data_IF_514077557262
#
_entry.id   IF_514077557262
#
_cell.length_a   1.000
_cell.length_b   1.000
_cell.length_c   1.000
_cell.angle_alpha   90.00
_cell.angle_beta   90.00
_cell.angle_gamma   90.00
#
_symmetry.space_group_name_H-M   'P 1'
#
loop_
_entity.id
_entity.type
_entity.pdbx_description
1 polymer ?
#
# COMPACT_ATOMS: atom_id res chain seq x y z
N UNK A 1 45.10 31.83 35.02
CA UNK A 1 45.19 30.53 34.29
C UNK A 1 44.43 30.68 32.87
N UNK A 2 45.10 30.88 31.98
CA UNK A 2 44.37 31.37 30.46
C UNK A 2 44.10 29.54 30.18
N UNK A 3 43.19 29.30 30.24
CA UNK A 3 42.32 28.21 29.26
C UNK A 3 42.72 28.47 28.02
N UNK A 4 43.66 27.14 27.05
CA UNK A 4 43.78 27.59 25.63
C UNK A 4 42.92 26.46 25.05
N UNK A 5 41.55 27.31 24.43
CA UNK A 5 40.68 26.87 23.59
C UNK A 5 41.34 26.06 22.22
N UNK A 6 41.52 25.03 22.07
CA UNK A 6 42.48 24.57 21.58
C UNK A 6 41.09 24.67 20.19
N UNK A 7 41.20 25.75 18.73
CA UNK A 7 40.40 25.73 17.78
C UNK A 7 40.98 24.68 17.33
N UNK A 8 39.91 23.53 16.85
CA UNK A 8 39.90 22.44 15.94
C UNK A 8 39.04 22.80 14.79
N UNK A 9 39.85 23.71 14.03
CA UNK A 9 39.24 23.96 12.58
C UNK A 9 40.52 22.64 11.85
N UNK A 10 40.43 21.96 11.43
CA UNK A 10 41.02 20.99 10.85
C UNK A 10 40.69 21.41 9.38
N UNK A 11 41.90 21.81 8.45
CA UNK A 11 41.69 22.46 6.85
C UNK A 11 40.98 21.22 5.96
N UNK A 12 40.30 21.84 5.15
CA UNK A 12 39.79 20.51 4.55
C UNK A 12 40.20 19.37 3.99
N UNK A 13 41.25 19.30 3.76
CA UNK A 13 42.11 18.42 3.19
C UNK A 13 42.66 17.38 4.09
N UNK A 14 42.59 17.77 5.43
CA UNK A 14 42.89 16.85 6.85
C UNK A 14 41.54 15.93 7.06
N UNK A 15 40.83 16.35 6.91
CA UNK A 15 39.01 16.07 6.70
C UNK A 15 38.77 15.01 6.16
N UNK A 16 39.04 14.99 4.22
CA UNK A 16 39.02 14.56 3.58
C UNK A 16 40.28 13.21 3.55
N UNK A 17 41.48 13.61 4.31
CA UNK A 17 42.43 12.56 4.30
C UNK A 17 41.77 11.30 5.37
N UNK A 18 41.10 12.16 6.97
CA UNK A 18 40.84 11.30 7.96
C UNK A 18 39.40 10.29 7.50
N UNK A 19 38.21 11.20 6.71
CA UNK A 19 37.23 10.50 6.03
C UNK A 19 37.47 9.21 5.23
N UNK A 20 38.79 9.30 4.23
CA UNK A 20 38.91 8.23 3.31
C UNK A 20 39.86 6.66 4.13
N UNK A 21 40.64 7.30 5.33
CA UNK A 21 40.87 6.38 6.48
C UNK A 21 39.75 5.73 6.81
N UNK A 22 38.94 6.60 7.69
CA UNK A 22 38.18 5.98 8.01
C UNK A 22 37.10 5.10 6.84
N UNK A 23 37.05 5.14 5.91
CA UNK A 23 36.14 4.75 5.15
C UNK A 23 37.05 3.13 4.08
N UNK A 24 38.46 3.60 4.30
CA UNK A 24 39.42 2.30 4.22
C UNK A 24 39.28 0.97 5.15
N UNK A 25 39.28 1.51 6.41
CA UNK A 25 39.09 0.49 7.69
C UNK A 25 37.65 -0.41 7.94
N UNK A 26 36.57 0.80 7.52
CA UNK A 26 35.15 0.12 7.80
C UNK A 26 35.12 -0.82 6.48
N UNK A 27 35.76 -0.46 5.26
CA UNK A 27 35.34 -1.73 4.37
C UNK A 27 36.29 -2.76 4.46
N UNK A 28 37.73 -2.48 5.28
CA UNK A 28 38.41 -3.87 5.11
C UNK A 28 37.72 -4.48 6.57
N UNK A 29 36.60 -4.23 7.66
CA UNK A 29 36.30 -4.57 8.19
C UNK A 29 34.58 -5.23 8.30
N UNK A 30 34.64 -4.79 6.97
CA UNK A 30 32.78 -5.08 6.75
C UNK A 30 32.70 -5.32 5.49
N UNK A 31 33.51 -5.15 4.12
CA UNK A 31 33.56 -5.35 3.08
C UNK A 31 33.50 -4.06 2.24
N UNK A 32 34.20 -3.94 1.20
CA UNK A 32 33.81 -3.10 0.03
C UNK A 32 32.12 -2.78 -0.03
N UNK A 33 31.95 -1.17 -0.09
CA UNK A 33 30.62 -1.08 -0.35
C UNK A 33 29.60 -0.99 1.02
N UNK A 34 30.40 -1.01 2.10
CA UNK A 34 29.67 -1.26 3.41
C UNK A 34 29.62 0.64 3.75
N UNK A 35 30.04 1.56 3.18
CA UNK A 35 30.12 3.01 3.11
C UNK A 35 29.95 3.39 2.03
N UNK A 36 29.13 4.17 0.93
CA UNK A 36 29.53 4.79 -0.19
C UNK A 36 28.53 6.42 0.05
N UNK A 37 29.29 7.50 -1.19
CA UNK A 37 28.70 8.13 -1.12
C UNK A 37 27.19 8.43 -1.75
N UNK A 38 26.18 9.02 -1.33
CA UNK A 38 25.12 8.46 -2.44
C UNK A 38 24.80 8.93 -3.59
N UNK A 39 25.12 9.90 -4.30
CA UNK A 39 25.59 10.76 -5.39
C UNK A 39 26.66 9.78 -6.49
N UNK A 40 27.23 8.62 -5.31
CA UNK A 40 28.51 7.65 -6.36
C UNK A 40 27.69 6.64 -6.30
N UNK A 41 26.69 6.26 -6.38
CA UNK A 41 25.46 4.85 -6.96
C UNK A 41 25.42 5.41 -7.93
N UNK A 42 25.74 4.62 -8.98
CA UNK A 42 25.56 4.56 -10.29
C UNK A 42 24.16 4.31 -10.45
N UNK A 43 23.26 5.69 -10.93
CA UNK A 43 21.75 5.97 -10.90
C UNK A 43 21.40 5.81 -10.15
N UNK A 44 20.84 6.82 -9.22
CA UNK A 44 20.21 6.66 -8.08
C UNK A 44 18.66 5.37 -8.27
N UNK A 45 19.05 4.11 -7.79
CA UNK A 45 18.35 2.67 -8.39
C UNK A 45 16.85 3.69 -7.85
N UNK A 46 16.50 3.23 -9.70
CA UNK A 46 15.09 3.68 -9.38
C UNK A 46 14.09 2.96 -8.59
N UNK A 47 13.27 2.41 -7.78
CA UNK A 47 13.13 1.94 -6.99
C UNK A 47 11.90 1.29 -8.48
N UNK A 48 12.51 -0.52 -9.00
CA UNK A 48 11.62 -1.17 -8.98
C UNK A 48 10.25 -1.38 -8.08
N UNK A 49 9.35 -1.05 -9.07
CA UNK A 49 7.90 -1.77 -8.92
C UNK A 49 7.30 -2.77 -9.82
N UNK A 50 5.83 -2.94 -8.82
CA UNK A 50 4.93 -3.84 -9.43
C UNK A 50 3.82 -3.51 -9.37
N UNK A 51 2.82 -3.34 -10.27
CA UNK A 51 1.74 -2.65 -10.55
C UNK A 51 0.98 -3.36 -9.96
N UNK A 52 -0.06 -2.48 -9.35
CA UNK A 52 -1.12 -2.71 -7.87
C UNK A 52 -2.79 -3.35 -8.25
N UNK A 53 -2.54 -3.34 -10.10
CA UNK A 53 -3.93 -3.63 -10.99
C UNK A 53 -4.57 -2.63 -11.13
N UNK A 54 -4.51 -1.17 -10.40
CA UNK A 54 -4.98 -0.05 -10.42
C UNK A 54 -4.10 1.06 -10.71
N UNK A 55 -4.91 2.04 -12.12
CA UNK A 55 -4.01 2.83 -12.74
C UNK A 55 -3.69 3.98 -12.05
N UNK A 56 -4.57 4.26 -11.27
CA UNK A 56 -4.75 5.28 -10.35
C UNK A 56 -4.05 4.93 -9.39
N UNK A 57 -4.10 4.23 -8.47
CA UNK A 57 -2.77 4.21 -7.53
C UNK A 57 -1.76 3.61 -7.90
N UNK A 58 -1.32 3.03 -9.17
CA UNK A 58 0.00 2.92 -9.42
C UNK A 58 0.20 4.81 -9.64
N UNK A 59 0.08 5.67 -10.58
CA UNK A 59 -0.18 7.00 -10.07
C UNK A 59 -0.07 7.67 -8.95
N UNK A 60 -0.88 7.26 -8.26
CA UNK A 60 -0.74 7.90 -6.91
C UNK A 60 0.42 7.12 -5.94
N UNK A 61 1.15 6.06 -5.88
CA UNK A 61 1.82 5.77 -5.36
C UNK A 61 3.60 6.38 -5.50
N UNK A 62 2.97 7.33 -6.92
CA UNK A 62 4.77 8.21 -8.00
C UNK A 62 5.42 7.24 -8.16
N UNK A 63 5.53 5.84 -8.14
CA UNK A 63 6.58 5.03 -9.01
C UNK A 63 5.82 4.04 -9.92
N UNK A 64 4.75 4.16 -10.28
CA UNK A 64 4.24 3.03 -11.16
C UNK A 64 3.70 1.95 -10.16
N UNK A 65 3.51 1.86 -8.91
CA UNK A 65 3.16 0.52 -8.66
C UNK A 65 3.44 0.63 -7.34
N UNK A 66 3.49 -0.72 -6.29
CA UNK A 66 4.11 -0.69 -5.01
C UNK A 66 5.08 -0.85 -5.31
N UNK A 67 6.57 -0.66 -4.12
CA UNK A 67 7.79 -0.82 -4.30
C UNK A 67 8.43 -2.00 -4.03
N UNK A 68 9.21 -2.85 -4.79
CA UNK A 68 10.43 -4.17 -4.56
C UNK A 68 11.12 -3.81 -3.05
N UNK A 69 11.44 -4.83 -2.81
CA UNK A 69 12.21 -4.80 -1.71
C UNK A 69 11.81 -4.25 -0.07
N UNK A 70 10.53 -3.65 -0.08
CA UNK A 70 9.62 -3.17 0.84
C UNK A 70 8.56 -3.82 1.29
N UNK A 71 8.45 -3.36 2.45
CA UNK A 71 6.86 -3.89 3.41
C UNK A 71 6.07 -2.85 3.29
N UNK A 72 4.65 -3.43 2.61
CA UNK A 72 3.44 -2.51 2.59
C UNK A 72 2.40 -3.33 3.65
N UNK A 73 1.69 -2.47 4.06
CA UNK A 73 0.40 -2.87 4.38
C UNK A 73 -0.81 -2.10 3.80
N UNK A 74 -2.04 -3.05 3.71
CA UNK A 74 -2.90 -2.63 3.28
C UNK A 74 -4.08 -2.78 4.59
N UNK A 75 -4.40 -1.69 4.82
CA UNK A 75 -5.53 -2.25 6.03
C UNK A 75 -6.78 -1.27 6.00
N UNK A 76 -8.06 -1.52 6.82
CA UNK A 76 -8.79 -1.30 6.27
C UNK A 76 -10.44 -1.96 6.98
N UNK A 77 -11.60 -1.77 6.67
CA UNK A 77 -12.73 -2.43 7.24
C UNK A 77 -12.78 -3.65 6.71
N UNK A 78 -13.33 -4.89 7.33
CA UNK A 78 -13.84 -6.13 6.51
C UNK A 78 -14.85 -5.82 5.06
N UNK A 79 -14.53 -6.48 4.40
CA UNK A 79 -15.16 -6.46 2.78
C UNK A 79 -14.83 -5.31 1.98
N UNK A 80 -13.43 -4.50 2.23
CA UNK A 80 -13.17 -3.15 1.63
C UNK A 80 -12.75 -3.56 0.92
N UNK A 81 -11.82 -4.71 0.31
CA UNK A 81 -11.18 -4.94 -0.81
C UNK A 81 -9.88 -5.42 -0.80
N UNK A 82 -9.29 -5.20 0.42
CA UNK A 82 -7.80 -5.92 1.23
C UNK A 82 -7.49 -6.73 0.33
N UNK A 83 -7.72 -8.42 0.46
CA UNK A 83 -7.57 -9.40 -0.61
C UNK A 83 -7.37 -9.09 -1.74
N UNK A 84 -8.89 -8.61 -1.85
CA UNK A 84 -9.10 -8.13 -3.77
C UNK A 84 -8.18 -7.53 -4.54
N UNK A 85 -7.10 -6.05 -3.93
CA UNK A 85 -6.24 -5.69 -4.26
C UNK A 85 -4.28 -6.34 -4.03
N UNK A 86 -4.63 -6.70 -3.08
CA UNK A 86 -3.28 -8.00 -2.46
C UNK A 86 -3.03 -8.75 -4.30
N UNK A 87 -4.50 -9.73 -4.16
CA UNK A 87 -4.33 -10.74 -5.00
C UNK A 87 -4.29 -9.59 -6.48
N UNK A 88 -4.80 -9.04 -6.78
CA UNK A 88 -4.18 -8.17 -8.55
C UNK A 88 -3.04 -7.85 -8.40
N UNK A 89 -1.76 -6.95 -7.27
CA UNK A 89 -0.59 -7.38 -7.25
C UNK A 89 -0.01 -8.51 -7.56
N UNK A 90 -0.26 -9.34 -6.69
CA UNK A 90 0.12 -10.85 -7.32
C UNK A 90 -0.14 -11.22 -9.04
N UNK A 91 -1.49 -10.90 -9.22
CA UNK A 91 -1.78 -11.42 -10.47
C UNK A 91 -1.05 -10.06 -11.80
N UNK A 92 -0.58 -9.38 -11.47
CA UNK A 92 0.39 -8.47 -12.03
C UNK A 92 1.79 -8.90 -12.11
N UNK A 93 2.63 -9.36 -10.95
CA UNK A 93 3.41 -9.42 -10.98
C UNK A 93 3.84 -11.24 -12.05
N UNK A 94 3.00 -12.15 -11.62
CA UNK A 94 3.01 -13.51 -12.21
C UNK A 94 2.76 -13.04 -13.96
N UNK A 95 2.20 -12.10 -14.25
CA UNK A 95 2.33 -11.69 -15.79
C UNK A 95 3.56 -11.40 -15.94
N UNK A 96 4.49 -10.21 -15.11
CA UNK A 96 5.92 -10.09 -15.92
C UNK A 96 6.80 -11.52 -15.06
N UNK A 97 6.50 -12.56 -14.65
CA UNK A 97 7.13 -13.74 -14.74
C UNK A 97 7.78 -13.92 -13.32
N UNK A 98 7.00 -13.38 -12.16
CA UNK A 98 7.64 -13.18 -11.03
C UNK A 98 7.07 -14.49 -10.10
N UNK A 99 7.53 -14.98 -8.93
CA UNK A 99 7.44 -15.96 -8.17
C UNK A 99 6.30 -15.45 -7.53
N UNK A 100 5.51 -15.94 -7.11
CA UNK A 100 4.44 -15.27 -5.86
C UNK A 100 4.17 -16.13 -4.88
N UNK A 101 4.03 -16.05 -3.47
CA UNK A 101 3.89 -16.92 -2.65
C UNK A 101 2.35 -16.14 -2.02
N UNK A 102 1.83 -16.87 -0.46
CA UNK A 102 0.93 -16.23 -0.15
C UNK A 102 0.69 -16.98 1.31
N UNK A 103 0.33 -16.04 2.31
CA UNK A 103 0.57 -17.11 3.52
C UNK A 103 -0.79 -16.85 4.32
N UNK A 104 -1.93 -17.67 4.02
CA UNK A 104 -3.18 -17.47 4.66
C UNK A 104 -3.63 -18.13 6.04
N UNK A 105 -3.38 -16.38 6.41
CA UNK A 105 -3.54 -17.36 8.09
C UNK A 105 -5.24 -17.15 8.29
N UNK A 106 -6.01 -16.48 7.77
CA UNK A 106 -7.47 -16.87 7.94
C UNK A 106 -7.81 -18.04 7.64
N UNK A 107 -6.92 -18.92 6.57
CA UNK A 107 -7.57 -20.13 5.88
C UNK A 107 -9.05 -19.99 4.72
N UNK A 108 -9.08 -18.39 4.33
CA UNK A 108 -10.24 -17.57 3.73
C UNK A 108 -9.67 -17.87 2.37
N UNK A 109 -8.49 -17.81 1.60
CA UNK A 109 -8.14 -17.57 0.26
C UNK A 109 -9.08 -18.95 -0.57
N UNK A 110 -10.28 -18.11 -1.66
CA UNK A 110 -11.20 -19.21 -2.58
C UNK A 110 -9.89 -19.03 -3.61
N UNK A 111 -9.59 -20.04 -4.40
CA UNK A 111 -8.63 -20.86 -5.54
C UNK A 111 -9.91 -20.01 -7.09
N UNK A 112 -11.03 -20.17 -6.62
CA UNK A 112 -12.09 -19.43 -7.72
C UNK A 112 -12.02 -18.08 -7.97
N UNK A 113 -12.40 -17.53 -6.92
CA UNK A 113 -11.89 -15.67 -6.68
C UNK A 113 -10.94 -15.42 -7.38
N UNK A 114 -9.93 -16.09 -6.86
CA UNK A 114 -7.97 -15.62 -7.24
C UNK A 114 -7.99 -15.50 -8.83
N UNK A 115 -8.27 -17.12 -9.04
CA UNK A 115 -8.66 -17.34 -11.14
C UNK A 115 -9.23 -15.80 -11.21
N UNK A 116 -10.51 -15.71 -10.84
CA UNK A 116 -10.92 -14.81 -11.69
C UNK A 116 -10.54 -13.07 -11.86
N UNK A 117 -9.81 -13.01 -10.86
CA UNK A 117 -8.86 -11.58 -11.08
C UNK A 117 -7.61 -11.82 -11.74
N UNK A 118 -6.95 -12.94 -12.48
CA UNK A 118 -5.98 -13.19 -13.11
C UNK A 118 -5.01 -13.47 -12.45
N UNK A 119 -5.15 -14.52 -11.46
CA UNK A 119 -4.31 -14.86 -10.84
C UNK A 119 -3.35 -16.46 -11.37
N UNK A 120 -2.38 -16.67 -11.97
CA UNK A 120 -2.34 -18.01 -12.11
C UNK A 120 -1.64 -18.77 -10.69
N UNK A 121 -3.56 -19.94 -10.53
CA UNK A 121 -3.38 -20.35 -8.76
C UNK A 121 -2.44 -21.47 -9.03
N UNK A 122 -1.97 -22.10 -10.38
CA UNK A 122 -1.35 -23.53 -10.11
C UNK A 122 0.19 -23.43 -9.89
N UNK A 123 1.06 -22.02 -10.24
CA UNK A 123 1.85 -21.15 -10.03
C UNK A 123 2.12 -20.63 -8.53
N UNK A 124 1.09 -20.23 -7.74
CA UNK A 124 0.42 -19.45 -6.48
C UNK A 124 1.17 -20.17 -5.43
N UNK A 125 2.53 -20.17 -4.81
CA UNK A 125 3.02 -20.95 -3.45
C UNK A 125 1.73 -20.54 -2.28
N UNK A 126 1.36 -21.76 -1.76
CA UNK A 126 0.07 -21.48 -0.74
C UNK A 126 0.65 -22.02 0.24
N UNK A 127 0.71 -21.30 1.59
CA UNK A 127 0.51 -22.00 3.26
C UNK A 127 -0.20 -21.34 3.86
N UNK A 128 -0.53 -22.19 5.18
CA UNK A 128 -2.02 -22.17 5.74
C UNK A 128 -1.40 -22.41 7.26
N UNK A 129 -0.42 -21.64 7.27
CA UNK A 129 -0.24 -21.84 9.21
C UNK A 129 -1.30 -21.91 10.00
N UNK A 130 -0.95 -22.39 11.20
CA UNK A 130 -1.92 -22.99 12.27
C UNK A 130 -1.40 -21.64 13.65
N UNK A 131 0.05 -20.77 13.22
CA UNK A 131 0.30 -20.50 14.12
C UNK A 131 1.34 -19.16 13.90
N UNK A 132 1.50 -17.48 14.31
CA UNK A 132 1.65 -16.65 14.07
C UNK A 132 2.97 -16.51 13.85
N UNK A 133 4.18 -17.68 14.77
CA UNK A 133 5.38 -17.56 14.68
C UNK A 133 5.36 -18.86 12.98
N UNK A 134 4.89 -19.34 13.16
CA UNK A 134 5.19 -20.51 11.61
C UNK A 134 4.89 -19.39 10.56
N UNK A 135 3.91 -18.69 10.70
CA UNK A 135 3.50 -18.04 10.03
C UNK A 135 4.64 -16.72 8.90
N UNK A 136 5.35 -16.16 10.25
CA UNK A 136 6.14 -15.52 9.98
C UNK A 136 7.70 -16.06 9.65
N UNK A 137 8.08 -17.24 10.06
CA UNK A 137 9.10 -18.18 10.08
C UNK A 137 8.85 -18.58 8.62
N UNK A 138 7.91 -18.86 8.18
CA UNK A 138 7.52 -19.24 6.31
C UNK A 138 7.92 -18.18 6.22
N UNK A 139 7.49 -16.90 5.64
CA UNK A 139 7.57 -15.75 5.24
C UNK A 139 9.12 -15.42 5.28
N UNK A 140 10.07 -15.67 6.28
CA UNK A 140 11.78 -15.43 6.35
C UNK A 140 12.00 -16.36 6.09
N UNK A 141 11.52 -17.48 5.20
CA UNK A 141 12.70 -18.82 4.76
C UNK A 141 12.64 -18.52 3.54
N UNK A 142 10.84 -18.05 2.76
CA UNK A 142 10.83 -17.51 1.50
C UNK A 142 11.32 -16.63 0.82
N UNK A 143 11.34 -15.05 1.78
CA UNK A 143 12.09 -14.15 1.49
C UNK A 143 13.47 -14.13 1.21
N UNK A 144 13.94 -15.02 2.00
CA UNK A 144 15.66 -15.01 2.32
C UNK A 144 15.76 -16.18 1.49
N UNK A 145 15.48 -16.72 0.63
CA UNK A 145 15.41 -17.46 -0.59
C UNK A 145 15.67 -16.68 -1.93
N UNK A 146 15.36 -15.63 -2.24
CA UNK A 146 15.58 -14.35 -3.43
C UNK A 146 14.94 -15.17 -4.38
N UNK A 147 13.76 -16.01 -4.00
CA UNK A 147 13.00 -16.39 -5.82
C UNK A 147 11.79 -16.01 -5.35
N UNK A 148 11.13 -15.18 -4.29
CA UNK A 148 9.86 -14.77 -4.46
C UNK A 148 9.75 -13.31 -4.66
N UNK A 149 9.37 -12.95 -6.07
CA UNK A 149 9.04 -11.83 -6.04
C UNK A 149 7.80 -11.26 -5.16
N UNK A 150 6.96 -11.62 -5.13
CA UNK A 150 5.76 -10.96 -4.11
C UNK A 150 5.03 -11.98 -3.11
N UNK A 151 5.25 -11.79 -2.03
CA UNK A 151 4.99 -12.29 -0.52
C UNK A 151 3.62 -11.58 -0.31
N UNK A 152 2.60 -12.05 -0.02
CA UNK A 152 1.30 -11.85 1.02
C UNK A 152 0.99 -12.28 2.06
N UNK A 153 0.87 -11.83 3.00
CA UNK A 153 0.65 -12.36 4.67
C UNK A 153 -1.32 -11.45 4.70
N UNK A 154 -1.78 -12.66 4.64
CA UNK A 154 -3.60 -12.25 4.92
C UNK A 154 -3.68 -13.34 6.13
N UNK A 155 -4.12 -12.87 7.69
CA UNK A 155 -4.13 -11.40 7.99
C UNK A 155 -3.35 -11.27 9.16
N UNK A 156 -2.83 -10.46 9.27
CA UNK A 156 -2.03 -9.81 10.55
C UNK A 156 -2.88 -10.09 11.51
N UNK A 157 -3.92 -9.63 11.73
CA UNK A 157 -4.94 -9.86 13.39
C UNK A 157 -5.02 -11.68 13.12
N UNK A 158 -4.92 -12.39 12.18
CA UNK A 158 -4.85 -13.86 12.64
C UNK A 158 -3.44 -15.21 12.88
N UNK A 159 -2.55 -14.12 12.86
CA UNK A 159 -1.56 -14.36 13.47
C UNK A 159 -0.67 -14.87 15.31
N UNK A 160 -1.57 -15.67 15.39
CA UNK A 160 -2.14 -15.41 16.95
C UNK A 160 -0.68 -16.33 17.51
N UNK A 161 -0.58 -15.72 18.33
CA UNK A 161 1.07 -16.50 19.38
C UNK A 161 0.56 -18.02 19.39
N UNK A 162 1.87 -18.75 19.56
CA UNK A 162 1.72 -20.17 19.97
C UNK A 162 1.40 -20.24 21.33
N UNK A 163 1.91 -19.52 21.79
CA UNK A 163 1.82 -19.48 23.78
C UNK A 163 0.17 -18.93 23.90
N UNK A 164 -0.94 -18.41 23.20
CA UNK A 164 -1.91 -17.99 22.92
C UNK A 164 -2.86 -18.98 22.33
N UNK A 165 -2.71 -19.79 21.67
CA UNK A 165 -3.25 -21.20 21.19
C UNK A 165 -3.14 -22.35 22.23
N UNK A 166 -1.68 -22.22 22.82
CA UNK A 166 -1.67 -23.21 23.85
C UNK A 166 -2.47 -23.07 25.44
N UNK A 167 -3.04 -22.14 25.71
CA UNK A 167 -3.37 -21.58 26.71
C UNK A 167 -4.55 -21.95 27.23
N UNK A 168 -5.34 -21.74 28.39
CA UNK A 168 -6.71 -21.61 28.16
C UNK A 168 -7.84 -20.69 27.95
N UNK A 169 -9.00 -21.36 27.69
CA UNK A 169 -9.86 -20.18 27.32
C UNK A 169 -9.80 -19.06 28.23
N UNK A 170 -9.94 -17.36 28.32
CA UNK A 170 -10.03 -16.76 29.31
C UNK A 170 -8.32 -16.27 30.07
N UNK A 171 -7.24 -16.40 29.51
CA UNK A 171 -6.45 -16.49 29.59
C UNK A 171 -5.43 -15.04 28.94
N UNK A 172 -4.91 -13.65 30.06
CA UNK A 172 -4.69 -12.82 29.27
C UNK A 172 -3.20 -12.58 28.68
N UNK A 173 -3.01 -12.86 27.87
CA UNK A 173 -1.90 -12.51 27.10
C UNK A 173 -1.55 -11.34 26.09
N UNK A 174 -1.30 -10.27 27.29
CA UNK A 174 -1.38 -8.83 26.87
C UNK A 174 0.25 -8.90 26.26
N UNK A 175 -0.49 -8.37 25.08
CA UNK A 175 1.03 -7.69 23.85
C UNK A 175 1.58 -9.01 23.15
N UNK A 176 1.60 -9.83 23.59
CA UNK A 176 2.52 -11.25 23.12
C UNK A 176 2.09 -10.65 21.39
N UNK A 177 1.50 -10.69 20.78
CA UNK A 177 0.95 -10.36 19.12
C UNK A 177 2.58 -9.33 18.87
N UNK A 178 1.96 -8.33 19.93
CA UNK A 178 3.06 -6.92 18.97
C UNK A 178 4.47 -7.02 19.60
N UNK A 179 4.76 -8.04 20.47
CA UNK A 179 5.79 -9.17 20.29
C UNK A 179 6.36 -9.21 19.28
N UNK A 180 5.60 -10.55 19.24
CA UNK A 180 5.93 -11.30 18.35
C UNK A 180 6.10 -10.60 16.29
N UNK A 181 5.05 -9.61 16.34
CA UNK A 181 5.35 -8.73 15.23
C UNK A 181 6.85 -7.32 15.25
N UNK A 182 6.93 -7.28 16.23
CA UNK A 182 7.89 -6.10 16.56
C UNK A 182 9.35 -7.12 16.11
N UNK A 183 9.61 -8.58 16.80
CA UNK A 183 10.49 -9.29 16.77
C UNK A 183 11.03 -9.71 15.05
N UNK A 184 9.43 -10.13 14.19
CA UNK A 184 9.57 -10.64 13.44
C UNK A 184 10.11 -9.54 12.47
N UNK A 185 9.13 -8.78 12.42
CA UNK A 185 9.76 -7.25 10.92
C UNK A 185 10.85 -6.79 11.35
N UNK A 186 11.75 -6.68 12.52
CA UNK A 186 13.28 -6.48 12.97
C UNK A 186 14.12 -7.43 11.96
N UNK A 187 13.95 -8.38 12.01
CA UNK A 187 14.08 -9.85 11.05
C UNK A 187 14.44 -9.74 9.76
N UNK A 188 12.43 -9.66 9.60
CA UNK A 188 12.55 -9.46 7.84
C UNK A 188 12.99 -8.23 6.99
N UNK A 189 13.00 -6.89 8.04
CA UNK A 189 13.71 -5.84 6.87
C UNK A 189 14.69 -5.90 6.28
N UNK A 190 15.47 -6.59 6.69
CA UNK A 190 16.97 -6.58 5.96
C UNK A 190 17.02 -7.38 4.82
N UNK A 191 16.43 -8.97 5.09
CA UNK A 191 16.16 -9.97 4.19
C UNK A 191 15.03 -9.54 2.95
N UNK A 192 14.51 -8.64 2.88
CA UNK A 192 13.11 -8.29 2.42
C UNK A 192 13.97 -7.39 1.50
N UNK A 193 14.92 -6.11 1.89
CA UNK A 193 15.89 -5.57 1.10
C UNK A 193 16.74 -5.94 0.11
N UNK A 194 17.44 -6.90 0.59
CA UNK A 194 18.51 -7.79 -0.23
C UNK A 194 17.94 -9.17 -1.10
N UNK A 195 17.08 -9.62 -1.09
CA UNK A 195 16.15 -9.97 -1.70
C UNK A 195 15.49 -9.36 -2.82
N UNK A 196 14.53 -8.75 -2.71
CA UNK A 196 13.87 -7.32 -3.82
C UNK A 196 12.53 -8.02 -3.64
N UNK A 197 12.09 -8.66 -2.60
CA UNK A 197 10.54 -9.33 -2.64
C UNK A 197 10.03 -8.16 -2.16
N UNK A 198 8.56 -7.69 -2.55
CA UNK A 198 7.87 -7.43 -2.28
C UNK A 198 6.78 -7.64 -1.04
N UNK A 199 6.76 -7.33 -0.02
CA UNK A 199 6.00 -8.73 1.04
C UNK A 199 4.67 -7.23 1.55
N UNK A 200 3.39 -7.89 1.42
CA UNK A 200 2.09 -7.25 1.45
C UNK A 200 1.97 -7.92 2.32
N UNK A 201 1.54 -7.33 3.58
CA UNK A 201 0.90 -7.15 5.14
C UNK A 201 -0.72 -6.88 4.79
N UNK A 202 -1.81 -7.50 4.79
CA UNK A 202 -3.03 -7.36 5.16
C UNK A 202 -3.13 -7.32 6.28
N UNK A 203 -4.15 -6.26 7.28
CA UNK A 203 -4.66 -5.44 8.26
C UNK A 203 -5.76 -5.22 8.63
N UNK A 204 -5.96 -5.76 9.66
CA UNK A 204 -7.27 -5.17 10.25
C UNK A 204 -7.93 -4.05 10.90
N UNK A 205 -8.53 -3.21 10.98
CA UNK A 205 -8.96 -2.26 11.99
C UNK A 205 -9.65 -2.58 12.91
N UNK A 206 -9.18 -2.18 14.39
CA UNK A 206 -10.00 -2.17 16.02
C UNK A 206 -10.02 -0.75 16.04
N UNK A 207 -10.99 -0.36 17.00
CA UNK A 207 -11.14 0.73 18.18
C UNK A 207 -10.54 0.49 19.17
N UNK A 208 -9.67 1.52 19.96
CA UNK A 208 -9.37 1.74 21.30
C UNK A 208 -10.30 2.26 21.74
N UNK A 209 -11.11 1.39 23.23
CA UNK A 209 -11.23 1.46 23.84
C UNK A 209 -11.56 2.98 24.85
N UNK A 210 -12.02 3.91 25.28
CA UNK A 210 -12.14 5.09 25.72
C UNK A 210 -10.72 6.00 25.21
N UNK A 211 -10.93 6.26 23.72
CA UNK A 211 -10.35 7.61 23.39
C UNK A 211 -11.75 8.16 23.40
N UNK A 212 -11.53 9.24 23.81
CA UNK A 212 -12.94 10.47 23.81
C UNK A 212 -12.44 11.30 22.57
N UNK A 213 -11.47 11.91 22.17
CA UNK A 213 -10.51 12.90 21.70
C UNK A 213 -9.72 12.02 20.55
N UNK A 214 -9.93 12.66 19.27
CA UNK A 214 -8.72 11.59 18.26
C UNK A 214 -9.83 10.88 17.36
N UNK A 215 -8.49 9.90 16.50
CA UNK A 215 -9.22 8.83 15.54
C UNK A 215 -8.72 8.02 16.81
N UNK A 216 -10.15 6.99 17.05
CA UNK A 216 -9.38 5.78 18.11
C UNK A 216 -9.29 4.30 17.59
N UNK A 217 -9.43 4.20 15.77
CA UNK A 217 -9.04 3.22 14.74
C UNK A 217 -7.68 3.23 15.08
N UNK A 218 -7.17 1.68 15.09
CA UNK A 218 -5.90 1.74 15.15
C UNK A 218 -5.98 -0.35 13.95
N UNK A 219 -4.52 -0.18 13.89
CA UNK A 219 -4.68 -1.67 13.36
C UNK A 219 -4.11 -2.71 14.18
N UNK A 220 -4.21 -4.21 14.19
CA UNK A 220 -3.77 -5.55 15.17
C UNK A 220 -2.36 -5.17 14.49
N UNK A 221 -1.62 -5.88 16.03
CA UNK A 221 -0.12 -6.18 15.92
C UNK A 221 0.71 -5.51 16.44
N UNK A 222 0.16 -4.34 17.00
CA UNK A 222 0.82 -3.18 17.60
C UNK A 222 1.26 -2.12 16.48
N UNK A 223 2.51 -1.29 17.11
CA UNK A 223 2.78 -0.14 16.37
C UNK A 223 3.98 -0.86 15.37
N UNK A 224 4.48 -1.74 15.28
CA UNK A 224 5.79 -1.95 14.61
C UNK A 224 5.71 -1.84 13.24
N UNK A 225 4.53 -2.89 12.43
CA UNK A 225 4.59 -2.45 11.35
C UNK A 225 4.05 -0.81 10.66
N UNK A 226 3.49 -0.44 11.39
CA UNK A 226 3.63 1.10 11.30
C UNK A 226 5.07 1.92 11.12
N UNK A 227 5.61 1.54 11.02
CA UNK A 227 7.18 2.03 11.76
C UNK A 227 7.81 1.42 10.12
N UNK A 228 7.86 0.19 10.26
CA UNK A 228 8.67 -0.89 9.05
C UNK A 228 8.00 -0.56 7.71
N UNK A 229 6.76 -0.21 7.73
CA UNK A 229 5.89 -0.49 6.47
C UNK A 229 6.38 1.03 5.66
N UNK A 230 6.82 0.32 4.03
CA UNK A 230 7.23 1.62 3.33
C UNK A 230 6.20 2.25 2.64
N UNK A 231 5.42 1.71 2.56
CA UNK A 231 3.58 2.40 1.71
C UNK A 231 2.60 1.86 3.19
N UNK A 232 1.63 2.39 3.65
CA UNK A 232 0.10 2.38 4.38
C UNK A 232 -1.00 2.41 3.20
N UNK A 233 -1.57 1.47 3.06
CA UNK A 233 -2.92 2.05 2.29
C UNK A 233 -4.22 1.96 3.11
N UNK A 234 -4.60 3.08 3.64
CA UNK A 234 -6.40 2.50 4.26
C UNK A 234 -7.37 2.59 3.01
N UNK A 235 -7.89 1.72 3.29
CA UNK A 235 -8.85 0.91 1.93
C UNK A 235 -10.24 1.02 2.46
N UNK A 236 -11.34 1.48 1.72
CA UNK A 236 -12.43 2.08 2.73
C UNK A 236 -13.85 1.84 1.20
N UNK A 237 -14.62 0.91 1.52
CA UNK A 237 -16.02 1.11 0.10
C UNK A 237 -16.42 2.29 0.91
N UNK A 238 -16.70 2.72 -0.17
CA UNK A 238 -17.30 4.27 -0.11
C UNK A 238 -19.33 4.92 -0.43
N UNK A 239 -19.44 3.31 -1.51
CA UNK A 239 -20.64 3.39 -1.86
C UNK A 239 -20.89 1.94 -2.73
N UNK A 240 -22.05 1.75 -3.12
CA UNK A 240 -22.65 0.46 -3.83
C UNK A 240 -22.71 1.04 -5.13
N UNK A 241 -22.48 -0.18 -6.21
CA UNK A 241 -22.53 0.08 -7.63
C UNK A 241 -23.62 -1.13 -7.68
N UNK A 242 -24.80 -0.49 -8.69
CA UNK A 242 -25.86 -1.42 -8.73
C UNK A 242 -26.02 -1.12 -10.46
N UNK A 243 -26.77 -2.60 -10.59
CA UNK A 243 -26.91 -2.93 -12.05
C UNK A 243 -28.54 -2.56 -11.64
N UNK A 244 -29.58 -1.84 -12.06
CA UNK A 244 -30.92 -1.56 -12.15
C UNK A 244 -31.17 -1.98 -10.20
N UNK A 245 -31.62 -3.05 -9.93
CA UNK A 245 -32.10 -3.12 -8.10
C UNK A 245 -30.96 -4.19 -7.79
N UNK A 246 -29.58 -4.77 -8.97
CA UNK A 246 -28.72 -5.74 -7.52
C UNK A 246 -27.51 -4.76 -7.67
N UNK A 247 -26.72 -5.21 -6.93
CA UNK A 247 -25.63 -4.93 -6.07
C UNK A 247 -24.54 -5.25 -6.63
N UNK A 248 -23.92 -5.18 -7.45
CA UNK A 248 -22.70 -5.38 -9.04
C UNK A 248 -21.36 -5.48 -8.11
N UNK A 249 -21.39 -4.68 -7.48
CA UNK A 249 -19.65 -4.32 -7.07
C UNK A 249 -19.96 -2.86 -6.05
N UNK A 250 -18.15 -2.66 -5.60
CA UNK A 250 -18.30 -1.25 -4.53
C UNK A 250 -17.51 -0.33 -5.21
N UNK A 251 -17.68 0.94 -4.98
CA UNK A 251 -16.94 1.93 -5.21
C UNK A 251 -15.74 1.98 -3.99
N UNK A 252 -14.99 1.84 -4.36
CA UNK A 252 -13.97 1.90 -3.21
C UNK A 252 -12.41 2.90 -3.17
N UNK A 253 -12.62 3.64 -2.10
CA UNK A 253 -11.49 4.72 -1.80
C UNK A 253 -10.12 3.81 -0.71
N UNK A 254 -8.87 4.60 -1.44
CA UNK A 254 -7.95 4.31 -1.15
C UNK A 254 -6.85 5.71 -0.67
N UNK A 255 -6.67 5.38 0.57
CA UNK A 255 -6.18 6.42 0.95
C UNK A 255 -4.25 6.29 1.36
N UNK A 256 -3.44 6.88 0.68
CA UNK A 256 -2.06 6.67 0.41
C UNK A 256 -1.41 7.14 2.29
N UNK A 257 -1.76 6.71 3.24
CA UNK A 257 -1.31 7.11 4.49
C UNK A 257 0.05 7.74 4.90
N UNK A 258 0.65 7.15 4.59
CA UNK A 258 2.50 6.61 4.39
C UNK A 258 3.32 6.39 3.09
N UNK A 259 3.77 6.97 2.37
CA UNK A 259 4.70 7.11 1.90
C UNK A 259 6.30 7.54 1.61
N UNK A 260 7.00 6.10 1.47
CA UNK A 260 8.69 6.41 1.87
C UNK A 260 9.25 6.17 0.56
N UNK A 261 8.42 6.28 -0.57
CA UNK A 261 9.47 6.43 -1.96
C UNK A 261 8.69 7.98 -2.78
N UNK A 262 7.24 8.34 -2.25
CA UNK A 262 7.43 9.17 -3.04
C UNK A 262 6.11 10.03 -2.20
N UNK A 263 5.39 11.21 -2.31
CA UNK A 263 4.65 11.98 -1.91
C UNK A 263 3.54 11.39 -1.35
N UNK A 264 3.06 11.34 0.37
CA UNK A 264 1.86 10.49 0.19
C UNK A 264 0.99 11.53 0.57
N UNK A 265 -0.48 11.05 1.27
CA UNK A 265 -1.27 11.80 1.39
C UNK A 265 -2.59 11.48 0.16
N UNK A 266 -2.13 11.01 -1.09
CA UNK A 266 -2.85 10.85 -2.39
C UNK A 266 -4.44 9.98 -1.90
N UNK A 267 -5.44 10.72 -2.30
CA UNK A 267 -6.58 9.74 -2.41
C UNK A 267 -6.74 9.36 -3.56
N UNK A 268 -7.39 7.97 -3.69
CA UNK A 268 -8.10 7.39 -5.25
C UNK A 268 -8.83 6.95 -5.02
N UNK A 269 -9.70 6.79 -6.31
CA UNK A 269 -11.02 5.74 -5.81
C UNK A 269 -11.34 5.12 -7.45
N UNK A 270 -11.80 3.78 -7.00
CA UNK A 270 -11.86 3.36 -8.10
C UNK A 270 -13.21 2.32 -7.66
N UNK A 271 -13.56 1.27 -9.12
CA UNK A 271 -14.48 0.72 -8.35
C UNK A 271 -14.01 -1.12 -8.56
N UNK A 272 -14.52 -1.83 -7.85
CA UNK A 272 -14.14 -3.05 -7.67
C UNK A 272 -15.67 -4.08 -7.89
N UNK A 273 -15.27 -4.74 -8.75
CA UNK A 273 -16.59 -5.36 -9.12
C UNK A 273 -16.93 -6.97 -8.46
N UNK A 274 -18.05 -7.61 -8.70
CA UNK A 274 -18.20 -8.55 -7.82
C UNK A 274 -17.55 -9.62 -9.24
N UNK A 275 -16.33 -10.75 -8.25
CA UNK A 275 -15.98 -11.61 -9.85
C UNK A 275 -15.33 -11.08 -10.65
N UNK A 276 -15.26 -9.87 -10.73
CA UNK A 276 -14.20 -9.53 -11.86
C UNK A 276 -12.86 -8.24 -11.33
N UNK A 277 -13.17 -7.73 -10.16
CA UNK A 277 -12.09 -7.26 -9.46
C UNK A 277 -12.36 -5.72 -9.65
N UNK A 278 -11.00 -5.30 -9.86
CA UNK A 278 -10.71 -3.81 -10.00
C UNK A 278 -10.99 -3.42 -11.32
N UNK A 279 -12.37 -2.62 -11.61
CA UNK A 279 -12.39 -2.23 -12.88
C UNK A 279 -11.67 -1.13 -14.39
N UNK A 280 -10.30 -2.20 -14.72
CA UNK A 280 -9.42 -0.99 -15.25
C UNK A 280 -9.91 -0.53 -16.17
N UNK A 281 -11.19 -0.68 -17.07
CA UNK A 281 -11.69 0.36 -18.02
C UNK A 281 -12.24 1.17 -17.72
N UNK A 282 -12.91 1.20 -16.53
CA UNK A 282 -13.31 2.00 -15.40
C UNK A 282 -12.82 3.53 -14.93
N UNK A 283 -11.64 3.15 -14.64
CA UNK A 283 -10.22 4.02 -13.86
C UNK A 283 -9.35 4.26 -15.58
N UNK A 284 -9.61 3.97 -16.94
CA UNK A 284 -9.18 4.22 -17.98
C UNK A 284 -10.47 5.57 -18.54
N UNK A 285 -11.28 5.09 -18.53
CA UNK A 285 -12.28 6.52 -18.46
C UNK A 285 -12.35 7.75 -17.41
N UNK A 286 -12.33 7.12 -16.14
CA UNK A 286 -12.21 8.43 -15.45
C UNK A 286 -11.38 9.20 -15.28
N UNK A 287 -9.77 8.22 -15.35
CA UNK A 287 -8.55 8.85 -15.56
C UNK A 287 -8.36 9.79 -16.63
N UNK A 288 -8.94 9.62 -17.76
CA UNK A 288 -8.70 9.64 -19.15
C UNK A 288 -9.59 11.04 -19.34
N UNK A 289 -10.71 11.23 -18.48
CA UNK A 289 -11.35 12.62 -18.75
C UNK A 289 -10.72 13.54 -17.20
N UNK A 290 -10.35 13.06 -16.61
CA UNK A 290 -9.49 13.99 -15.90
C UNK A 290 -7.98 14.40 -16.15
N UNK A 291 -7.90 13.78 -16.77
CA UNK A 291 -5.89 14.04 -17.77
C UNK A 291 -6.60 15.38 -18.87
N UNK A 292 -7.77 15.06 -19.37
CA UNK A 292 -8.08 15.96 -20.24
C UNK A 292 -7.98 14.86 -21.93
N UNK A 293 -7.45 13.99 -21.81
CA UNK A 293 -7.26 12.66 -22.53
C UNK A 293 -8.64 11.88 -23.23
N UNK A 294 -9.40 11.84 -22.83
CA UNK A 294 -10.29 11.96 -22.86
C UNK A 294 -11.60 12.76 -22.80
N UNK A 295 -12.10 12.72 -24.05
CA UNK A 295 -13.44 14.03 -23.77
C UNK A 295 -14.78 13.67 -23.35
N UNK A 296 -15.29 14.45 -22.66
CA UNK A 296 -16.52 14.18 -22.18
C UNK A 296 -18.02 15.13 -22.19
N UNK A 297 -18.61 15.13 -23.71
CA UNK A 297 -19.84 15.58 -24.12
C UNK A 297 -21.48 15.35 -23.01
N UNK A 298 -21.53 15.68 -22.28
CA UNK A 298 -22.50 15.19 -21.83
C UNK A 298 -22.62 14.08 -21.40
N UNK A 299 -23.70 13.22 -22.07
CA UNK A 299 -23.49 11.41 -21.87
C UNK A 299 -22.26 11.10 -23.08
N UNK A 300 -21.96 11.26 -23.97
CA UNK A 300 -20.89 10.58 -24.74
C UNK A 300 -19.53 11.22 -24.31
N UNK A 301 -19.06 9.99 -24.40
CA UNK A 301 -17.37 9.74 -24.19
C UNK A 301 -16.89 9.76 -25.47
N UNK A 302 -15.72 10.13 -26.02
CA UNK A 302 -14.88 10.04 -27.52
C UNK A 302 -13.68 10.20 -26.81
N UNK A 303 -12.22 9.67 -27.62
CA UNK A 303 -11.10 9.88 -27.47
C UNK A 303 -10.68 10.35 -29.22
N UNK A 304 -9.74 11.11 -29.28
CA UNK A 304 -9.36 11.53 -30.78
C UNK A 304 -10.78 12.12 -31.55
N UNK A 305 -11.86 12.54 -31.20
CA UNK A 305 -12.69 12.73 -32.26
C UNK A 305 -13.57 11.84 -32.36
N UNK A 306 -13.44 9.93 -32.09
CA UNK A 306 -14.06 8.94 -32.43
C UNK A 306 -14.72 8.83 -30.49
N UNK A 307 -16.59 8.51 -31.24
CA UNK A 307 -16.87 8.47 -30.03
C UNK A 307 -16.48 6.79 -29.48
N UNK A 308 -16.78 7.24 -28.23
CA UNK A 308 -16.36 5.24 -27.58
C UNK A 308 -17.36 4.62 -26.53
N UNK A 309 -18.66 5.49 -26.54
CA UNK A 309 -20.05 5.30 -25.21
C UNK A 309 -20.68 6.61 -25.38
N UNK A 310 -22.12 5.94 -25.59
CA UNK A 310 -22.96 6.90 -24.77
C UNK A 310 -23.33 6.28 -23.29
N UNK A 311 -22.31 6.96 -22.29
CA UNK A 311 -22.45 6.84 -20.63
C UNK A 311 -21.21 6.18 -20.62
N UNK A 312 -21.00 6.17 -19.58
CA UNK A 312 -19.41 5.34 -19.09
C UNK A 312 -19.59 3.44 -18.98
N UNK A 313 -21.29 2.79 -18.67
CA UNK A 313 -20.70 1.58 -19.19
C UNK A 313 -20.77 0.75 -20.21
N UNK A 314 -21.43 1.27 -21.32
CA UNK A 314 -21.15 1.61 -22.89
C UNK A 314 -19.82 1.79 -23.47
N UNK A 315 -19.16 2.64 -22.69
CA UNK A 315 -17.48 3.40 -22.86
C UNK A 315 -16.66 2.03 -22.35
N UNK A 316 -17.38 1.67 -21.11
CA UNK A 316 -16.30 -0.01 -20.62
C UNK A 316 -16.53 -0.60 -21.83
N UNK A 317 -17.62 -1.17 -22.28
CA UNK A 317 -17.65 -2.40 -23.40
C UNK A 317 -17.03 -2.27 -24.38
N UNK A 318 -16.70 -0.88 -24.54
CA UNK A 318 -15.94 -0.50 -26.04
C UNK A 318 -14.65 -0.63 -25.45
N UNK A 319 -14.18 -0.78 -24.36
CA UNK A 319 -12.54 -0.41 -24.24
C UNK A 319 -12.89 -1.95 -24.22
N UNK A 320 -13.54 -2.72 -23.70
CA UNK A 320 -12.60 -4.21 -23.66
C UNK A 320 -12.77 -4.70 -24.74
N UNK A 321 -13.66 -4.46 -26.10
CA UNK A 321 -13.55 -5.11 -27.40
C UNK A 321 -12.65 -4.23 -28.43
N UNK A 322 -11.94 -2.98 -28.23
CA UNK A 322 -10.84 -2.63 -28.16
C UNK A 322 -9.55 -2.13 -27.48
N UNK A 323 -8.93 -3.39 -26.97
CA UNK A 323 -7.54 -3.37 -26.33
C UNK A 323 -6.51 -2.78 -26.92
N UNK A 324 -6.51 -2.56 -28.31
CA UNK A 324 -5.13 -1.70 -28.45
C UNK A 324 -5.62 -0.06 -27.95
N UNK A 325 -6.61 0.29 -28.34
CA UNK A 325 -7.37 1.87 -27.92
C UNK A 325 -6.96 1.94 -26.21
N UNK A 326 -7.42 0.55 -25.91
CA UNK A 326 -7.74 0.83 -24.22
C UNK A 326 -6.22 1.59 -24.08
N UNK A 327 -5.10 0.66 -24.69
CA UNK A 327 -3.58 0.43 -24.27
C UNK A 327 -3.20 2.02 -24.89
N UNK A 328 -3.76 2.42 -25.91
CA UNK A 328 -3.26 3.87 -25.83
C UNK A 328 -3.57 4.77 -25.16
N UNK A 329 -4.58 4.78 -24.80
CA UNK A 329 -5.30 5.72 -23.66
C UNK A 329 -4.55 4.93 -22.16
N UNK A 330 -4.63 4.24 -22.20
CA UNK A 330 -3.27 4.17 -20.86
C UNK A 330 -2.22 4.73 -20.82
N UNK A 331 -1.19 4.47 -21.78
CA UNK A 331 -0.46 4.81 -22.77
C UNK A 331 0.41 6.55 -22.18
N UNK A 332 -1.09 7.16 -22.92
CA UNK A 332 -1.26 8.54 -22.67
C UNK A 332 -1.67 9.04 -21.27
N UNK A 333 -1.96 8.22 -20.23
CA UNK A 333 -2.47 9.00 -19.09
C UNK A 333 -1.47 8.44 -18.50
N UNK A 334 -0.64 7.81 -18.39
CA UNK A 334 1.14 7.27 -18.02
C UNK A 334 1.92 8.50 -17.96
N UNK A 335 1.85 8.79 -19.61
CA UNK A 335 2.80 9.62 -19.55
C UNK A 335 2.21 11.74 -19.54
N UNK A 336 0.72 11.68 -18.63
CA UNK A 336 0.54 12.84 -18.26
C UNK A 336 0.32 12.54 -16.69
N UNK A 337 0.89 11.42 -15.97
CA UNK A 337 1.25 10.88 -14.53
C UNK A 337 1.35 12.23 -13.89
N UNK A 338 2.05 12.92 -13.99
CA UNK A 338 2.41 14.03 -12.79
C UNK A 338 1.04 15.08 -12.67
N UNK A 339 0.36 15.38 -14.00
CA UNK A 339 -1.21 15.97 -13.72
C UNK A 339 -2.41 15.88 -13.39
N UNK A 340 -2.38 14.24 -13.46
CA UNK A 340 -2.96 13.35 -12.33
C UNK A 340 -2.82 13.41 -10.99
N UNK A 341 -1.40 13.01 -10.52
CA UNK A 341 -1.08 12.70 -9.40
C UNK A 341 -1.22 14.18 -8.60
N UNK A 342 -1.09 15.43 -9.24
CA UNK A 342 -1.31 16.86 -8.29
C UNK A 342 -2.67 16.89 -8.36
N UNK A 343 -3.69 16.42 -9.13
CA UNK A 343 -5.31 16.41 -8.82
C UNK A 343 -5.81 15.81 -7.50
N UNK A 344 -5.27 14.29 -7.62
CA UNK A 344 -5.54 13.35 -7.06
C UNK A 344 -4.80 13.99 -5.19
N UNK A 345 -4.02 15.26 -5.55
CA UNK A 345 -3.65 15.72 -3.58
C UNK A 345 -4.38 16.60 -3.28
N UNK A 346 -5.36 17.79 -4.65
CA UNK A 346 -6.10 19.01 -4.53
C UNK A 346 -7.42 18.04 -3.61
N UNK A 347 -8.03 16.95 -4.17
CA UNK A 347 -9.53 16.16 -4.06
C UNK A 347 -8.92 15.33 -2.69
N UNK A 348 -7.71 15.44 -1.77
CA UNK A 348 -7.77 14.79 -0.65
C UNK A 348 -7.72 16.32 0.07
N UNK A 349 -7.26 17.51 -0.09
CA UNK A 349 -7.60 18.46 0.53
C UNK A 349 -9.03 18.76 0.67
N UNK A 350 -9.70 19.23 0.00
CA UNK A 350 -11.29 19.16 -0.33
C UNK A 350 -11.85 18.21 0.46
N UNK A 351 -11.82 17.29 0.64
CA UNK A 351 -12.37 15.77 1.09
C UNK A 351 -12.02 16.02 3.17
N UNK A 352 -10.79 16.47 2.77
CA UNK A 352 -10.82 17.15 4.48
C UNK A 352 -11.10 18.11 5.30
N UNK A 353 -11.60 18.93 4.58
CA UNK A 353 -12.69 20.07 5.14
C UNK A 353 -13.83 19.65 4.83
N UNK A 354 -14.59 19.00 4.33
CA UNK A 354 -15.68 18.61 4.22
C UNK A 354 -16.18 17.71 5.59
N UNK A 355 -14.55 16.69 6.37
CA UNK A 355 -15.20 16.68 7.72
C UNK A 355 -14.67 17.23 8.80
N UNK A 356 -14.84 18.39 8.98
CA UNK A 356 -14.69 19.59 9.71
C UNK A 356 -16.29 19.42 10.90
N UNK A 357 -16.37 18.91 11.70
CA UNK A 357 -17.95 18.43 12.26
C UNK A 357 -18.35 19.72 12.28
N UNK A 358 -19.64 20.37 12.39
CA UNK A 358 -20.54 21.27 12.81
C UNK A 358 -20.72 21.62 14.02
N UNK A 359 -20.24 22.95 14.21
CA UNK A 359 -19.95 23.56 15.99
C UNK A 359 -21.39 22.87 16.46
N UNK A 360 -21.40 22.81 17.46
CA UNK A 360 -22.44 22.41 18.40
C UNK A 360 -23.42 23.85 18.50
N UNK A 361 -24.29 24.29 18.49
CA UNK A 361 -25.17 24.93 19.08
C UNK A 361 -24.73 25.60 20.38
N UNK A 362 -24.94 26.76 19.87
CA UNK A 362 -24.35 27.20 22.14
C UNK A 362 -25.80 26.75 23.22
N UNK A 363 -25.16 26.14 24.23
CA UNK A 363 -26.75 25.36 24.80
C UNK A 363 -26.67 26.91 25.16
N UNK A 364 -28.03 27.57 26.01
CA UNK A 364 -28.12 28.62 26.39
C UNK A 364 -27.63 28.80 28.12
N UNK A 365 -26.99 29.71 28.51
CA UNK A 365 -26.56 30.16 30.08
C UNK A 365 -28.06 29.77 30.92
N UNK A 366 -27.83 28.98 31.30
CA UNK A 366 -28.88 28.52 32.94
C UNK A 366 -28.74 29.89 33.87
N UNK A 367 -29.64 30.08 34.35
CA UNK A 367 -29.32 31.36 35.43
C UNK A 367 -28.92 30.40 36.80
N UNK A 368 -28.12 31.30 37.44
CA UNK A 368 -27.75 31.44 38.54
C UNK A 368 -29.35 31.72 39.96
N UNK A 369 -29.79 30.44 40.30
CA UNK A 369 -30.31 30.54 41.47
C UNK A 369 -29.44 30.74 42.60
N UNK A 370 -29.29 32.17 43.18
CA UNK A 370 -29.06 32.59 44.45
C UNK A 370 -29.97 32.08 45.71
N UNK A 371 -29.53 30.79 46.35
CA UNK A 371 -29.96 30.87 47.82
C UNK A 371 -29.10 30.10 48.77
#
# INVERSE_FOLDING_TARGET
>A
MAGVVVDMKMKSDDKNKALEAAIGQIEKAFGKGSVMKLGQRESAVDVQSISTGSLGLDIGLGIGGFPKGRIIEIYGPESSGKTTLALHAVAEAQKEGGTCAFVDAEHALDPSYARKLGVNIDDLLISQPDAGEQALEITDTLVRSGAIDVLVVDSVAALVPRAELEGEMGDHHVGLHARLMSQALRKLTSSIARSNCLVIFINQIRLKIGVMFGNPETTTGGNALKFYASVRLDIRRIGAIKDRDEVVGNQTRVKVVKNKVAAPFRTIEFDIMYGEGISKMGELIDLGVAAGIVDKSGAWISYNGQRIGQGRENAKTFLREHTELAAEIESAIRQNAGLVGDQMLDNSIASSEEAKVPESPDLPDTPTMLK
#
